data_IF_342973868322
#
_entry.id   IF_342973868322
#
_cell.length_a   1.000
_cell.length_b   1.000
_cell.length_c   1.000
_cell.angle_alpha   90.00
_cell.angle_beta   90.00
_cell.angle_gamma   90.00
#
_symmetry.space_group_name_H-M   'P 1'
#
loop_
_entity.id
_entity.type
_entity.pdbx_description
1 polymer ?
#
# COMPACT_ATOMS: atom_id res chain seq x y z
N UNK A 1 -12.70 -15.93 2.12
CA UNK A 1 -11.59 -15.05 2.94
C UNK A 1 -10.89 -14.87 1.80
N UNK A 2 -11.38 -15.10 -0.01
CA UNK A 2 -10.02 -14.83 -0.69
C UNK A 2 -10.47 -13.24 -1.89
N UNK A 3 -11.65 -12.64 -1.74
CA UNK A 3 -12.12 -11.23 -1.76
C UNK A 3 -11.18 -10.16 -1.41
N UNK A 4 -11.22 -10.38 -0.18
CA UNK A 4 -10.91 -9.67 0.60
C UNK A 4 -8.89 -9.15 0.50
N UNK A 5 -8.64 -10.49 0.82
CA UNK A 5 -6.88 -10.04 0.20
C UNK A 5 -6.84 -9.97 -0.98
N UNK A 6 -7.75 -10.33 -1.66
CA UNK A 6 -7.49 -9.82 -3.71
C UNK A 6 -7.74 -8.07 -3.54
N UNK A 7 -8.37 -7.97 -3.08
CA UNK A 7 -8.57 -6.19 -3.20
C UNK A 7 -7.30 -5.14 -1.78
N UNK A 8 -7.16 -6.34 -1.17
CA UNK A 8 -5.70 -5.83 -0.22
C UNK A 8 -5.06 -5.53 -1.23
N UNK A 9 -4.17 -6.73 -2.08
CA UNK A 9 -3.36 -6.79 -2.85
C UNK A 9 -3.57 -6.04 -4.13
N UNK A 10 -4.77 -4.98 -4.54
CA UNK A 10 -5.39 -4.80 -5.63
C UNK A 10 -4.94 -2.60 -5.09
N UNK A 11 -5.61 -2.39 -3.61
CA UNK A 11 -5.24 -1.44 -3.27
C UNK A 11 -3.15 -0.68 -3.14
N UNK A 12 -3.10 -2.25 -2.24
CA UNK A 12 -1.13 -1.99 -2.20
C UNK A 12 -0.69 -1.49 -3.76
N UNK A 13 -1.55 -2.29 -5.17
CA UNK A 13 -1.02 -1.67 -6.40
C UNK A 13 -0.94 -0.25 -7.01
N UNK A 14 -2.17 0.06 -6.27
CA UNK A 14 -2.47 1.36 -6.37
C UNK A 14 -1.43 2.53 -5.69
N UNK A 15 -1.58 1.87 -4.40
CA UNK A 15 -0.37 3.00 -3.70
C UNK A 15 1.21 3.09 -3.58
N UNK A 16 1.36 2.01 -4.43
CA UNK A 16 2.80 1.89 -5.03
C UNK A 16 2.83 2.93 -6.11
N UNK A 17 1.63 3.03 -6.83
CA UNK A 17 1.80 3.57 -8.46
C UNK A 17 1.66 5.30 -7.83
N UNK A 18 0.99 5.28 -7.02
CA UNK A 18 0.48 7.03 -6.35
C UNK A 18 2.28 7.63 -5.78
N UNK A 19 2.65 6.42 -5.11
CA UNK A 19 4.11 7.34 -4.19
C UNK A 19 4.53 7.34 -5.58
N UNK A 20 5.17 6.37 -6.94
CA UNK A 20 5.57 6.42 -7.90
C UNK A 20 5.64 7.85 -8.77
N UNK A 21 4.10 8.26 -8.49
CA UNK A 21 3.50 9.63 -9.53
C UNK A 21 4.30 10.59 -8.33
N UNK A 22 4.07 10.69 -7.03
CA UNK A 22 4.10 11.74 -6.28
C UNK A 22 5.88 11.78 -6.33
N UNK A 23 6.81 10.98 -6.10
CA UNK A 23 8.07 10.91 -6.49
C UNK A 23 8.58 11.71 -7.92
N UNK A 24 7.92 11.08 -9.24
CA UNK A 24 7.85 11.95 -10.40
C UNK A 24 7.78 13.53 -10.34
N UNK A 25 6.48 13.95 -9.94
CA UNK A 25 6.23 15.19 -9.18
C UNK A 25 7.01 15.94 -8.36
N UNK A 26 8.50 15.44 -8.07
CA UNK A 26 9.33 16.22 -7.41
C UNK A 26 8.83 16.30 -5.84
N UNK A 27 7.64 15.97 -5.60
CA UNK A 27 7.61 15.62 -3.53
C UNK A 27 8.22 14.93 -2.89
N UNK A 28 8.83 15.32 -2.04
CA UNK A 28 9.34 14.83 -1.32
C UNK A 28 9.15 13.49 -0.71
N UNK A 29 9.31 11.93 -1.20
CA UNK A 29 8.77 10.93 -0.36
C UNK A 29 10.53 9.96 -0.32
N UNK A 30 10.30 9.25 1.26
CA UNK A 30 10.87 8.46 1.72
C UNK A 30 11.41 7.27 0.84
N UNK A 31 12.42 6.93 0.43
CA UNK A 31 12.80 5.60 -0.37
C UNK A 31 12.01 4.20 0.17
N UNK A 32 12.26 3.87 1.70
CA UNK A 32 11.23 2.81 2.04
C UNK A 32 9.52 2.76 1.89
N UNK A 33 9.10 3.85 1.19
CA UNK A 33 7.80 4.04 0.82
C UNK A 33 7.35 3.92 -0.61
N UNK A 34 8.51 3.76 -1.41
CA UNK A 34 8.78 3.43 -2.43
C UNK A 34 9.00 1.96 -2.65
N UNK A 35 9.45 1.32 -1.67
CA UNK A 35 10.08 -0.19 -1.87
C UNK A 35 9.24 -0.66 -0.99
N UNK A 36 7.83 -0.35 -0.92
CA UNK A 36 6.88 -0.94 0.46
C UNK A 36 6.49 -2.68 0.16
N UNK A 37 6.41 -3.20 0.97
CA UNK A 37 6.53 -4.48 0.62
C UNK A 37 5.05 -4.66 0.92
N UNK A 38 4.10 -5.94 0.52
CA UNK A 38 2.90 -6.25 0.90
C UNK A 38 2.53 -6.66 2.23
N UNK A 39 3.54 -7.29 2.70
CA UNK A 39 3.05 -8.02 4.06
C UNK A 39 3.41 -6.46 5.44
N UNK A 40 4.11 -5.63 4.75
CA UNK A 40 4.10 -3.93 5.90
C UNK A 40 3.02 -3.60 5.04
N UNK A 41 2.59 -3.39 4.40
CA UNK A 41 1.09 -2.50 3.64
C UNK A 41 0.00 -3.35 4.67
N UNK A 42 -0.33 -4.16 4.71
CA UNK A 42 -1.08 -5.40 5.37
C UNK A 42 -1.48 -5.31 6.56
N UNK A 43 0.28 -4.76 7.29
CA UNK A 43 0.53 -4.60 8.86
C UNK A 43 0.19 -3.38 9.12
N UNK A 44 0.43 -2.10 8.52
CA UNK A 44 -0.22 -0.80 9.06
C UNK A 44 -1.50 -0.51 8.43
N UNK A 45 -2.05 -1.36 7.29
CA UNK A 45 -3.35 -0.37 7.01
C UNK A 45 -4.40 -1.83 6.90
N UNK A 46 -4.31 -2.75 7.04
CA UNK A 46 -4.98 -4.09 7.26
C UNK A 46 -5.35 -4.56 8.67
N UNK A 47 -4.50 -3.96 9.66
CA UNK A 47 -4.54 -4.46 11.32
C UNK A 47 -5.82 -3.79 11.54
N UNK A 48 -6.49 -2.58 10.94
CA UNK A 48 -7.31 -1.99 11.53
C UNK A 48 -8.94 -2.32 10.72
N UNK A 49 -8.61 -3.39 10.29
CA UNK A 49 -9.84 -3.42 9.25
C UNK A 49 -10.73 -5.09 9.49
N UNK A 50 -10.82 -5.36 10.86
CA UNK A 50 -11.43 -6.38 11.53
C UNK A 50 -12.84 -5.59 11.89
N UNK A 51 -13.86 -5.27 10.99
CA UNK A 51 -14.97 -4.45 11.49
C UNK A 51 -15.95 -6.24 11.73
N UNK A 52 -15.62 -6.79 12.83
CA UNK A 52 -16.43 -7.31 13.50
C UNK A 52 -18.16 -7.48 13.18
#
# INVERSE_FOLDING_TARGET
MDNESREIVRLWRVYRTIHQLCAHRGYLIAQNELDQDLEKFTGLFASHGKVE
#
